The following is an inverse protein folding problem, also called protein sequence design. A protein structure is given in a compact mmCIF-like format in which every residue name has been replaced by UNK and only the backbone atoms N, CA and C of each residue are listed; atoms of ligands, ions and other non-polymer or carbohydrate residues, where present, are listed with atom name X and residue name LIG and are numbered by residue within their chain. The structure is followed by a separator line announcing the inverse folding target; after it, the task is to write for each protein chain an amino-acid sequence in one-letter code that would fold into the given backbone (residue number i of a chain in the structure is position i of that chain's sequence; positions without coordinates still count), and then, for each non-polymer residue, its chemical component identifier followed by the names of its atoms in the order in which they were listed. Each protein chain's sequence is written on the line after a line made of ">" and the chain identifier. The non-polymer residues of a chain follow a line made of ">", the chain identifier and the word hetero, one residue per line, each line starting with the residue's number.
data_IF_184577019855
#
_entry.id   IF_184577019855
#
_cell.length_a   1.000
_cell.length_b   1.000
_cell.length_c   1.000
_cell.angle_alpha   90.00
_cell.angle_beta   90.00
_cell.angle_gamma   90.00
#
_symmetry.space_group_name_H-M   'P 1'
#
loop_
_entity.id
_entity.type
_entity.pdbx_description
1 polymer ?
#
# COMPACT_ATOMS: atom_id res chain seq x y z
N UNK A 1 34.09 16.57 -9.33
CA UNK A 1 33.10 17.12 -8.61
C UNK A 1 31.70 16.27 -7.89
N UNK A 2 31.80 15.80 -6.42
CA UNK A 2 30.83 15.09 -6.47
C UNK A 2 29.41 15.38 -6.92
N UNK A 3 28.56 14.66 -7.61
CA UNK A 3 27.33 14.38 -7.62
C UNK A 3 26.46 15.16 -6.09
N UNK A 4 25.49 15.84 -5.45
CA UNK A 4 25.07 16.31 -4.96
C UNK A 4 24.12 15.10 -4.12
N UNK A 5 24.38 14.55 -2.93
CA UNK A 5 23.32 13.53 -2.59
C UNK A 5 22.03 14.19 -2.59
N UNK A 6 21.21 13.79 -3.64
CA UNK A 6 19.84 13.99 -4.23
C UNK A 6 19.09 13.35 -2.82
N UNK A 7 18.90 14.42 -2.05
CA UNK A 7 17.62 13.52 -0.57
C UNK A 7 16.46 13.14 -1.35
N UNK A 8 16.81 11.53 -1.65
CA UNK A 8 14.93 10.83 -1.87
C UNK A 8 14.88 10.61 -0.50
N UNK A 9 13.81 11.70 -0.19
CA UNK A 9 12.53 10.92 0.43
C UNK A 9 11.29 12.18 0.80
N UNK A 10 11.46 13.64 0.16
CA UNK A 10 10.56 13.83 0.41
C UNK A 10 9.49 13.81 -0.33
N UNK A 11 8.23 13.40 -0.10
CA UNK A 11 7.13 13.29 -0.54
C UNK A 11 6.62 14.55 -1.27
N UNK A 12 7.17 15.64 -1.17
CA UNK A 12 6.62 17.38 -1.58
C UNK A 12 7.15 17.48 -2.60
N UNK A 13 8.73 16.87 -2.84
CA UNK A 13 8.78 17.16 -4.12
C UNK A 13 8.71 16.58 -5.45
N UNK A 14 7.46 15.64 -5.27
CA UNK A 14 6.51 14.94 -6.74
C UNK A 14 5.74 15.88 -6.65
N UNK A 15 5.70 16.51 -7.85
CA UNK A 15 4.45 17.14 -7.94
C UNK A 15 3.16 16.27 -8.36
N UNK A 16 1.73 16.31 -7.62
CA UNK A 16 0.86 15.30 -8.24
C UNK A 16 0.49 15.66 -9.43
N UNK A 17 0.61 16.58 -9.95
CA UNK A 17 0.14 16.54 -11.60
C UNK A 17 1.10 15.52 -12.73
N UNK A 18 1.98 15.40 -11.83
CA UNK A 18 3.32 14.66 -12.79
C UNK A 18 2.82 13.26 -12.51
N UNK A 19 1.34 12.71 -11.72
CA UNK A 19 0.48 11.08 -11.74
C UNK A 19 -0.52 11.34 -11.91
N UNK A 20 -0.85 12.11 -13.28
CA UNK A 20 -2.15 12.10 -13.67
C UNK A 20 -2.41 10.87 -14.88
N UNK A 21 -1.81 10.02 -15.07
CA UNK A 21 -1.76 9.11 -15.98
C UNK A 21 -1.66 8.01 -15.22
N UNK A 22 -0.68 8.06 -14.51
CA UNK A 22 -0.12 6.92 -13.61
C UNK A 22 1.18 6.99 -12.44
N UNK A 23 1.59 6.08 -12.09
CA UNK A 23 3.21 6.51 -11.39
C UNK A 23 3.78 4.91 -11.46
N UNK A 24 5.32 5.53 -11.45
CA UNK A 24 5.86 3.83 -11.15
C UNK A 24 7.32 3.83 -10.16
N UNK A 25 7.44 2.60 -9.98
CA UNK A 25 8.59 2.86 -8.82
C UNK A 25 8.98 1.59 -8.91
N UNK A 26 10.13 0.88 -7.96
CA UNK A 26 10.34 0.10 -7.78
C UNK A 26 10.75 -0.48 -6.36
N UNK A 27 11.24 -1.50 -5.97
CA UNK A 27 11.41 -1.83 -4.70
C UNK A 27 13.38 -1.50 -4.32
N UNK A 28 13.53 -1.44 -3.03
CA UNK A 28 15.04 -0.30 -2.47
C UNK A 28 15.77 -1.09 -3.91
N UNK A 29 15.97 -2.46 -4.02
CA UNK A 29 17.40 -2.73 -4.50
C UNK A 29 16.72 -2.28 -6.06
N UNK A 30 16.14 -2.33 -6.26
CA UNK A 30 15.55 -1.96 -8.02
C UNK A 30 15.09 -3.22 -8.69
N UNK A 31 14.92 -4.57 -8.26
CA UNK A 31 15.07 -5.77 -9.25
C UNK A 31 13.37 -5.78 -9.48
N UNK A 32 12.61 -5.28 -8.79
CA UNK A 32 10.96 -5.38 -9.05
C UNK A 32 10.65 -4.18 -9.63
N UNK A 33 10.26 -3.78 -10.56
CA UNK A 33 9.45 -2.25 -10.92
C UNK A 33 8.01 -2.35 -11.25
N UNK A 34 7.15 -2.00 -10.20
CA UNK A 34 5.63 -1.80 -10.14
C UNK A 34 5.11 -0.52 -11.22
N UNK A 35 4.29 -0.30 -11.86
CA UNK A 35 3.54 0.41 -12.38
C UNK A 35 2.32 0.28 -12.45
N UNK A 36 1.36 1.67 -11.93
CA UNK A 36 0.20 1.38 -11.85
C UNK A 36 0.07 2.87 -13.09
N UNK A 37 -1.57 2.44 -13.78
CA UNK A 37 -2.20 3.44 -14.63
C UNK A 37 -3.29 3.56 -14.42
N UNK A 38 -3.29 4.93 -13.77
CA UNK A 38 -5.03 5.34 -13.18
C UNK A 38 -5.21 6.91 -13.41
N UNK A 39 -5.89 7.25 -13.86
CA UNK A 39 -5.42 9.26 -13.74
C UNK A 39 -6.47 9.58 -12.92
N UNK A 40 -7.17 8.98 -11.89
CA UNK A 40 -7.97 9.36 -10.66
C UNK A 40 -6.98 9.16 -9.10
N UNK A 41 -5.97 8.69 -9.60
CA UNK A 41 -4.80 8.26 -8.31
C UNK A 41 -4.43 9.84 -7.44
N UNK A 42 -4.59 11.04 -7.89
CA UNK A 42 -4.54 12.36 -7.09
C UNK A 42 -5.71 13.50 -7.24
N UNK A 43 -6.84 12.98 -8.18
CA UNK A 43 -8.05 13.95 -8.19
C UNK A 43 -9.12 13.65 -7.58
N UNK A 44 -8.70 12.54 -6.35
CA UNK A 44 -9.87 12.31 -5.46
C UNK A 44 -8.87 11.17 -4.29
N UNK A 45 -9.03 11.05 -3.24
CA UNK A 45 -8.94 10.29 -2.02
C UNK A 45 -8.73 8.67 -2.57
N UNK A 46 -7.57 8.02 -2.42
CA UNK A 46 -7.33 6.75 -2.84
C UNK A 46 -6.87 5.87 -2.24
N UNK A 47 -6.68 4.84 -1.79
CA UNK A 47 -6.20 3.92 -0.79
C UNK A 47 -6.52 3.72 0.39
N UNK A 48 -5.76 3.21 1.37
CA UNK A 48 -6.52 2.38 2.97
C UNK A 48 -5.71 2.20 3.72
N UNK A 49 -5.83 3.21 4.85
CA UNK A 49 -4.91 2.63 6.07
C UNK A 49 -5.43 1.13 6.67
N UNK A 50 -4.58 0.35 7.47
CA UNK A 50 -4.68 -1.11 7.86
C UNK A 50 -4.18 -1.10 9.23
N UNK A 51 -4.82 -1.30 10.29
CA UNK A 51 -4.14 -1.26 11.46
C UNK A 51 -3.91 -2.49 12.40
N UNK A 52 -4.46 -3.96 10.85
CA UNK A 52 -4.38 -5.12 12.01
C UNK A 52 -3.09 -5.62 12.06
N UNK A 53 -2.87 -6.55 12.97
CA UNK A 53 -1.29 -7.16 13.25
C UNK A 53 -0.27 -7.89 12.20
N UNK A 54 -0.99 -8.20 11.14
CA UNK A 54 -0.79 -8.87 9.90
C UNK A 54 -0.04 -7.82 8.95
N UNK A 55 -0.61 -6.73 9.03
CA UNK A 55 -0.63 -5.45 7.84
C UNK A 55 0.56 -4.67 8.26
N UNK A 56 0.44 -4.63 10.32
CA UNK A 56 1.77 -3.96 10.71
C UNK A 56 2.80 -4.61 10.59
N UNK A 57 2.83 -5.47 10.52
CA UNK A 57 4.06 -6.93 10.75
C UNK A 57 4.94 -6.64 9.19
N UNK A 58 3.37 -6.55 8.42
CA UNK A 58 4.40 -6.44 6.74
C UNK A 58 4.64 -4.98 6.05
N UNK A 59 4.36 -4.01 6.91
CA UNK A 59 4.54 -2.97 6.96
C UNK A 59 5.64 -2.45 7.87
N UNK A 60 6.32 -3.01 8.40
CA UNK A 60 7.10 -2.72 9.53
C UNK A 60 6.76 -1.53 9.95
N UNK A 61 5.41 -1.26 10.20
CA UNK A 61 5.31 0.16 11.13
C UNK A 61 4.04 0.06 12.09
N UNK A 62 3.64 0.71 12.82
CA UNK A 62 2.37 0.68 13.24
C UNK A 62 0.90 0.99 12.54
N UNK A 63 1.38 0.93 10.86
CA UNK A 63 -0.02 1.36 10.22
C UNK A 63 0.52 0.84 8.61
N UNK A 64 -0.21 -0.15 8.37
CA UNK A 64 0.20 -0.13 6.62
C UNK A 64 -0.51 0.78 5.91
N UNK A 65 -0.10 1.40 4.63
CA UNK A 65 -0.45 2.05 3.76
C UNK A 65 -1.10 1.31 2.23
N UNK A 66 -2.17 0.90 1.95
CA UNK A 66 -2.30 0.12 0.80
C UNK A 66 -3.26 1.07 -0.15
N UNK A 67 -3.62 0.01 -1.32
CA UNK A 67 -4.51 0.81 -2.54
C UNK A 67 -4.84 -0.75 -2.87
N UNK A 68 -6.27 -0.53 -2.83
CA UNK A 68 -6.79 -1.76 -3.52
C UNK A 68 -7.02 -1.33 -4.92
N UNK A 69 -6.92 -2.06 -6.23
CA UNK A 69 -6.94 -1.52 -7.52
C UNK A 69 -6.97 -2.40 -8.11
N UNK A 70 -7.98 -2.40 -9.64
CA UNK A 70 -8.09 -3.45 -10.51
C UNK A 70 -6.76 -3.69 -10.81
N UNK A 71 -6.82 -5.39 -10.96
CA UNK A 71 -5.27 -6.00 -11.72
C UNK A 71 -4.91 -5.49 -12.62
N UNK A 72 -5.67 -5.36 -13.48
CA UNK A 72 -5.46 -4.49 -15.67
C UNK A 72 -4.77 -3.14 -15.35
N UNK A 73 -4.96 -2.22 -14.42
CA UNK A 73 -4.00 -1.31 -13.95
C UNK A 73 -2.72 -1.18 -13.27
N UNK A 74 -2.23 -2.41 -12.88
CA UNK A 74 -1.11 -2.56 -12.70
C UNK A 74 -0.39 -3.60 -13.44
N UNK A 75 0.97 -3.27 -13.81
CA UNK A 75 1.88 -3.89 -14.12
C UNK A 75 3.51 -3.84 -13.32
N UNK A 76 3.27 -5.63 -13.18
CA UNK A 76 4.72 -5.89 -12.77
C UNK A 76 5.73 -6.58 -13.27
N UNK A 77 6.93 -5.96 -12.99
CA UNK A 77 7.62 -6.44 -13.32
C UNK A 77 8.90 -7.01 -12.55
N UNK A 78 9.36 -8.44 -13.03
CA UNK A 78 9.86 -8.92 -12.24
C UNK A 78 11.12 -9.55 -13.35
N UNK A 79 12.04 -8.98 -14.39
CA UNK A 79 12.47 -9.79 -15.06
C UNK A 79 14.25 -10.98 -14.40
N UNK A 80 14.20 -10.84 -12.90
CA UNK A 80 15.05 -11.49 -12.20
C UNK A 80 14.62 -12.45 -11.45
N UNK A 81 13.25 -12.83 -11.60
CA UNK A 81 12.34 -13.81 -10.51
C UNK A 81 12.70 -13.66 -9.12
N UNK A 82 12.71 -12.64 -8.42
CA UNK A 82 12.67 -12.48 -7.16
C UNK A 82 11.83 -12.22 -5.98
N UNK A 83 10.71 -11.85 -6.99
CA UNK A 83 9.28 -12.07 -6.12
C UNK A 83 9.08 -13.15 -5.31
N UNK A 84 8.49 -13.25 -4.32
CA UNK A 84 8.33 -14.28 -3.39
C UNK A 84 7.05 -14.19 -2.88
N UNK A 85 6.24 -14.98 -1.99
CA UNK A 85 5.08 -15.32 -1.82
C UNK A 85 4.67 -15.65 -0.23
N UNK A 86 4.10 -15.18 0.23
CA UNK A 86 3.77 -16.09 1.88
C UNK A 86 2.49 -15.99 1.64
N UNK A 87 1.71 -17.04 2.21
CA UNK A 87 0.11 -17.24 1.99
C UNK A 87 0.16 -16.92 3.24
N UNK A 88 -0.72 -16.02 4.32
CA UNK A 88 -1.19 -15.42 5.21
C UNK A 88 -2.14 -16.09 5.52
N UNK A 89 -3.45 -16.95 6.31
CA UNK A 89 -4.46 -17.78 7.12
C UNK A 89 -4.60 -16.92 8.03
N UNK A 90 -3.84 -16.13 9.15
CA UNK A 90 -4.29 -15.55 10.23
C UNK A 90 -5.26 -14.25 9.94
N UNK A 91 -6.27 -14.19 9.28
CA UNK A 91 -6.83 -13.22 8.64
C UNK A 91 -8.40 -12.71 9.06
N UNK A 92 -9.26 -11.73 9.58
CA UNK A 92 -10.47 -11.58 9.95
C UNK A 92 -11.24 -12.12 9.53
N UNK A 93 -10.86 -12.91 7.84
CA UNK A 93 -12.19 -13.24 7.04
C UNK A 93 -12.09 -14.47 6.86
N UNK A 94 -10.96 -15.00 7.68
CA UNK A 94 -10.49 -16.38 7.59
C UNK A 94 -10.66 -17.00 5.80
N UNK A 95 -9.54 -15.85 5.18
CA UNK A 95 -9.55 -16.37 4.09
C UNK A 95 -7.85 -15.99 3.70
N UNK A 96 -7.16 -16.39 2.80
CA UNK A 96 -5.87 -16.56 2.70
C UNK A 96 -5.76 -14.86 2.11
N UNK A 97 -4.61 -14.33 2.34
CA UNK A 97 -3.96 -12.95 1.75
C UNK A 97 -2.80 -13.72 1.55
N UNK A 98 -2.44 -13.81 0.07
CA UNK A 98 -0.82 -14.18 -0.53
C UNK A 98 -0.42 -12.61 -0.78
N UNK A 99 0.69 -12.50 0.38
CA UNK A 99 1.68 -11.35 0.54
C UNK A 99 3.09 -11.81 -0.53
N UNK A 100 2.82 -10.71 -1.26
CA UNK A 100 4.15 -10.16 -2.22
C UNK A 100 4.89 -9.66 -1.60
N UNK A 101 6.43 -10.14 -2.33
CA UNK A 101 7.83 -9.25 -1.48
C UNK A 101 8.77 -9.41 -2.48
N UNK A 102 10.00 -8.84 -2.49
CA UNK A 102 11.12 -8.93 -3.12
C UNK A 102 12.06 -9.59 -2.12
N UNK A 103 12.64 -10.98 -2.98
CA UNK A 103 13.23 -11.78 -1.95
C UNK A 103 14.72 -11.29 -1.93
N UNK A 104 15.43 -10.14 -2.89
CA UNK A 104 16.42 -9.46 -2.80
C UNK A 104 16.57 -8.24 -1.32
N UNK A 105 15.88 -7.83 -1.35
CA UNK A 105 15.55 -6.57 -0.03
C UNK A 105 14.88 -6.62 0.92
N UNK A 106 13.53 -7.83 0.93
CA UNK A 106 12.86 -7.95 1.75
C UNK A 106 11.51 -6.75 1.67
N UNK A 107 11.47 -5.87 0.75
CA UNK A 107 10.30 -4.81 0.49
C UNK A 107 9.33 -5.59 -0.21
N UNK A 108 8.11 -5.09 0.94
CA UNK A 108 6.88 -5.16 0.45
C UNK A 108 6.17 -4.88 -0.53
N UNK A 109 5.77 -5.40 -1.79
CA UNK A 109 5.31 -5.05 -3.12
C UNK A 109 4.00 -5.05 -2.69
N UNK A 110 2.77 -5.62 -2.82
CA UNK A 110 1.83 -6.70 -3.21
C UNK A 110 1.25 -7.12 -2.45
N UNK A 111 -0.29 -7.76 -2.11
CA UNK A 111 -0.59 -8.68 -1.53
C UNK A 111 -2.45 -9.13 -2.63
N UNK A 112 -2.43 -10.38 -2.84
CA UNK A 112 -3.38 -10.92 -3.71
C UNK A 112 -4.58 -11.42 -2.16
N UNK A 113 -5.49 -11.13 -2.11
CA UNK A 113 -6.26 -11.41 -1.07
C UNK A 113 -7.47 -12.43 -1.85
N UNK A 114 -8.05 -13.74 -0.95
CA UNK A 114 -9.26 -14.24 -2.38
C UNK A 114 -10.63 -13.98 -1.63
N UNK A 115 -10.74 -12.74 -1.09
CA UNK A 115 -12.15 -11.82 -0.88
C UNK A 115 -11.90 -10.65 -1.81
N UNK A 116 -11.11 -10.92 -2.47
CA UNK A 116 -10.81 -9.44 -3.89
C UNK A 116 -10.26 -10.50 -5.02
N UNK A 117 -10.83 -11.30 -5.78
CA UNK A 117 -10.24 -12.29 -6.52
C UNK A 117 -9.83 -11.06 -7.89
N UNK A 118 -10.57 -9.96 -8.12
CA UNK A 118 -10.28 -8.91 -9.54
C UNK A 118 -9.29 -7.55 -8.89
N UNK A 119 -8.82 -7.80 -8.16
CA UNK A 119 -7.99 -6.17 -7.24
C UNK A 119 -6.76 -7.19 -6.66
N UNK A 120 -6.04 -6.49 -6.94
CA UNK A 120 -4.82 -6.47 -6.20
C UNK A 120 -4.07 -4.94 -5.03
N UNK A 121 -3.41 -5.55 -3.80
CA UNK A 121 -3.78 -4.61 -2.86
C UNK A 121 -2.26 -4.11 -3.13
N UNK A 122 -1.59 -2.99 -3.53
CA UNK A 122 -0.39 -2.84 -3.23
C UNK A 122 -0.05 -1.78 -2.45
N UNK A 123 1.66 -2.22 -2.10
CA UNK A 123 1.80 -1.21 -0.78
C UNK A 123 2.30 -0.05 -0.83
N UNK A 124 1.67 0.93 -0.43
CA UNK A 124 1.83 2.28 -1.09
C UNK A 124 3.20 2.95 -0.41
N UNK A 125 4.31 2.52 0.54
CA UNK A 125 4.70 3.13 0.85
C UNK A 125 5.93 2.94 -0.45
N UNK A 126 6.36 2.14 -1.07
CA UNK A 126 6.92 1.64 -2.11
C UNK A 126 7.19 2.84 -2.95
N UNK A 127 6.04 3.80 -3.53
CA UNK A 127 6.38 5.08 -4.31
C UNK A 127 6.74 6.50 -3.77
N UNK A 128 7.11 7.28 -4.34
CA UNK A 128 7.71 8.42 -3.82
C UNK A 128 7.09 9.38 -3.50
N UNK A 129 5.37 9.83 -3.96
CA UNK A 129 4.45 9.88 -3.29
C UNK A 129 3.29 9.28 -3.43
N UNK A 130 1.98 9.56 -2.07
CA UNK A 130 0.79 8.31 -2.16
C UNK A 130 0.33 9.69 -1.88
N UNK A 131 -1.49 9.16 -2.40
CA UNK A 131 -3.01 9.64 -2.95
C UNK A 131 -3.00 9.86 -1.14
N UNK A 132 -3.96 10.83 -0.25
CA UNK A 132 -4.27 10.51 0.61
C UNK A 132 -5.50 9.43 0.67
N UNK A 133 -5.51 8.41 1.89
CA UNK A 133 -6.19 7.23 2.08
C UNK A 133 -7.43 7.65 2.21
N UNK A 134 -8.55 7.24 1.90
CA UNK A 134 -9.93 7.17 2.08
C UNK A 134 -10.85 6.99 3.10
N UNK A 135 -9.93 6.00 3.62
CA UNK A 135 -10.51 5.12 5.16
C UNK A 135 -9.71 4.14 5.44
N UNK A 136 -9.71 4.11 7.12
CA UNK A 136 -9.20 3.06 7.75
C UNK A 136 -9.66 2.01 8.39
N UNK A 137 -9.24 0.78 8.42
CA UNK A 137 -9.69 -0.23 9.03
C UNK A 137 -8.65 -1.19 9.54
N UNK A 138 -9.43 -1.82 10.82
CA UNK A 138 -9.32 -2.48 12.17
C UNK A 138 -8.90 -0.75 12.86
N UNK A 139 -9.54 0.12 12.52
CA UNK A 139 -9.28 1.35 13.67
C UNK A 139 -9.58 1.19 15.25
N UNK A 140 -10.28 0.16 15.36
CA UNK A 140 -10.32 -0.11 16.79
C UNK A 140 -9.20 -0.92 17.62
N UNK A 141 -7.94 -0.89 16.82
CA UNK A 141 -6.78 -1.82 17.16
C UNK A 141 -5.88 -0.55 16.73
N UNK A 142 -6.12 0.91 17.11
CA UNK A 142 -4.69 1.68 16.66
C UNK A 142 -4.52 1.71 18.05
N UNK A 143 -3.31 1.77 18.58
CA UNK A 143 -1.89 2.50 19.19
C UNK A 143 -2.92 3.60 19.82
N UNK A 144 -2.86 3.61 21.22
CA UNK A 144 -3.33 4.84 21.95
C UNK A 144 -2.86 5.96 21.71
N UNK A 145 -1.48 6.10 21.57
CA UNK A 145 -0.79 7.08 21.40
C UNK A 145 -0.87 7.74 19.69
N UNK A 146 -1.14 7.01 18.97
CA UNK A 146 -1.57 7.50 17.80
C UNK A 146 -2.58 8.87 16.93
N UNK A 147 -2.25 9.52 16.25
CA UNK A 147 -3.37 10.36 16.33
C UNK A 147 -3.75 10.09 15.08
N UNK A 148 -5.49 10.71 14.80
CA UNK A 148 -6.46 10.42 13.63
C UNK A 148 -5.75 10.90 12.63
N UNK A 149 -6.08 9.92 11.45
CA UNK A 149 -5.31 10.75 10.02
C UNK A 149 -6.50 11.63 9.41
N UNK A 150 -6.67 12.66 9.76
CA UNK A 150 -7.88 13.70 9.21
C UNK A 150 -9.41 13.65 9.25
N UNK A 151 -9.55 13.27 8.17
CA UNK A 151 -11.39 13.01 7.61
C UNK A 151 -11.53 11.84 7.21
N UNK A 152 -10.86 10.80 7.27
CA UNK A 152 -11.18 9.60 6.52
C UNK A 152 -12.14 8.70 7.63
N UNK A 153 -12.94 8.06 6.24
CA UNK A 153 -13.57 6.60 7.15
C UNK A 153 -13.33 5.71 8.10
N UNK A 154 -13.57 5.66 9.24
CA UNK A 154 -12.86 5.01 10.21
C UNK A 154 -13.73 3.36 10.08
N UNK A 155 -13.38 2.56 9.90
CA UNK A 155 -14.06 1.29 10.19
C UNK A 155 -13.44 0.53 11.08
N UNK A 156 -14.00 -0.34 12.11
CA UNK A 156 -14.21 -0.79 13.17
C UNK A 156 -12.94 -1.89 13.52
N UNK A 157 -13.17 -2.77 12.22
CA UNK A 157 -12.48 -4.16 11.87
C UNK A 157 -12.44 -4.06 10.16
N UNK A 158 -13.50 -4.26 9.56
CA UNK A 158 -13.32 -4.05 8.36
C UNK A 158 -13.83 -3.18 7.39
N UNK A 159 -13.22 -3.03 6.36
CA UNK A 159 -13.60 -2.18 5.36
C UNK A 159 -14.91 -1.83 5.15
N UNK A 160 -16.13 -1.04 4.74
CA UNK A 160 -17.33 -1.40 4.78
C UNK A 160 -17.99 -1.79 5.34
N UNK A 161 -17.61 -2.41 6.72
CA UNK A 161 -18.68 -2.64 7.98
C UNK A 161 -18.64 -1.24 9.24
N UNK A 162 -19.11 -1.98 10.07
CA UNK A 162 -19.39 -1.04 10.96
C UNK A 162 -18.32 0.28 11.21
N UNK A 163 -18.58 1.43 11.08
CA UNK A 163 -17.84 2.84 11.98
C UNK A 163 -17.49 2.56 12.73
N UNK A 164 -16.16 3.09 13.11
CA UNK A 164 -15.96 3.34 14.62
C UNK A 164 -16.56 4.46 15.39
N UNK A 165 -17.50 4.40 16.18
CA UNK A 165 -18.05 4.93 17.14
C UNK A 165 -19.55 5.27 16.73
N UNK A 166 -19.87 4.40 15.67
CA UNK A 166 -21.09 4.04 15.87
C UNK A 166 -21.68 3.01 16.22
#
# INVERSE_FOLDING_TARGET
>A
MATPYIYTGDPKSHDPAAFSTGMSTTCLCGSIRVTITDSELFTRKRGHLCHCANCRKVAGSYVASNLAIEKEKVEVEDPKAVLRRYADYATASGKCVTRCFCGVCGNPIMSLAEILPDMIILKMGIFPRIPQPECESFAAHRQEWQGTHGDMVQFEITRGGKKLGE
#
